data_IF_923165666292
#
_entry.id   IF_923165666292
#
_cell.length_a   1.000
_cell.length_b   1.000
_cell.length_c   1.000
_cell.angle_alpha   90.00
_cell.angle_beta   90.00
_cell.angle_gamma   90.00
#
_symmetry.space_group_name_H-M   'P 1'
#
loop_
_entity.id
_entity.type
_entity.pdbx_description
1 polymer ?
#
# COMPACT_ATOMS: atom_id res chain seq x y z
N UNK A 1 -12.63 15.53 7.34
CA UNK A 1 -13.86 15.24 7.27
C UNK A 1 -14.59 13.54 7.53
N UNK A 2 -15.49 13.59 8.15
CA UNK A 2 -15.97 12.33 8.45
C UNK A 2 -16.81 11.67 7.09
N UNK A 3 -16.45 10.10 7.02
CA UNK A 3 -17.10 9.82 5.58
C UNK A 3 -18.36 9.35 6.46
N UNK A 4 -19.41 10.50 5.81
CA UNK A 4 -21.23 9.58 6.08
C UNK A 4 -21.41 8.31 5.02
N UNK A 5 -21.38 6.60 5.60
CA UNK A 5 -21.65 5.79 4.90
C UNK A 5 -20.51 5.29 5.06
N UNK A 6 -19.62 4.92 5.82
CA UNK A 6 -18.42 3.86 5.56
C UNK A 6 -19.45 2.37 6.30
N UNK A 7 -19.51 1.31 5.66
CA UNK A 7 -19.99 0.23 5.94
C UNK A 7 -19.13 -0.42 7.27
N UNK A 8 -20.24 -0.41 8.07
CA UNK A 8 -20.23 -0.95 9.71
C UNK A 8 -19.69 -2.35 9.82
N UNK A 9 -17.65 -2.67 9.59
CA UNK A 9 -17.58 -3.87 10.02
C UNK A 9 -18.22 -4.50 11.11
N UNK A 10 -18.74 -5.79 11.12
CA UNK A 10 -19.47 -6.60 12.33
C UNK A 10 -18.11 -6.83 13.02
N UNK A 11 -18.57 -6.36 14.81
CA UNK A 11 -17.39 -6.88 15.32
C UNK A 11 -17.26 -8.54 15.36
N UNK A 12 -15.41 -8.45 15.75
CA UNK A 12 -15.09 -10.04 15.84
C UNK A 12 -14.90 -10.55 16.91
N UNK A 13 -16.18 -11.58 17.22
CA UNK A 13 -16.40 -12.41 18.73
C UNK A 13 -16.08 -13.93 18.01
N UNK A 14 -16.09 -14.41 16.94
CA UNK A 14 -15.66 -15.41 16.53
C UNK A 14 -15.28 -15.63 15.54
N UNK A 15 -14.62 -17.01 15.03
CA UNK A 15 -14.36 -17.59 13.75
C UNK A 15 -14.90 -17.80 12.24
N UNK A 16 -16.37 -17.62 12.92
CA UNK A 16 -17.56 -17.46 12.06
C UNK A 16 -17.61 -16.62 11.35
N UNK A 17 -17.61 -15.67 12.12
CA UNK A 17 -17.59 -13.61 11.89
C UNK A 17 -16.63 -13.82 11.11
N UNK A 18 -15.42 -14.00 10.94
CA UNK A 18 -14.37 -13.90 10.45
C UNK A 18 -14.39 -14.90 8.77
N UNK A 19 -14.92 -15.82 8.99
CA UNK A 19 -15.43 -16.36 7.61
C UNK A 19 -16.19 -16.11 6.96
N UNK A 20 -17.03 -15.54 7.48
CA UNK A 20 -18.47 -14.58 6.48
C UNK A 20 -17.96 -13.36 6.21
N UNK A 21 -16.83 -12.70 7.09
CA UNK A 21 -16.75 -11.25 6.26
C UNK A 21 -15.36 -11.70 5.09
N UNK A 22 -14.73 -12.35 5.37
CA UNK A 22 -13.86 -12.97 4.00
C UNK A 22 -14.69 -13.55 3.08
N UNK A 23 -15.65 -13.79 3.32
CA UNK A 23 -16.71 -14.10 1.95
C UNK A 23 -17.39 -12.65 1.75
N UNK A 24 -17.80 -11.97 2.55
CA UNK A 24 -18.14 -11.13 1.95
C UNK A 24 -17.14 -10.00 1.22
N UNK A 25 -16.00 -10.14 1.81
CA UNK A 25 -15.12 -8.88 1.20
C UNK A 25 -14.49 -9.80 0.31
N UNK A 26 -14.73 -11.26 -0.43
CA UNK A 26 -14.60 -11.59 -1.79
C UNK A 26 -15.51 -11.33 -2.72
N UNK A 27 -16.89 -10.89 -2.46
CA UNK A 27 -17.93 -10.42 -3.05
C UNK A 27 -17.86 -8.90 -3.54
N UNK A 28 -16.92 -8.17 -2.82
CA UNK A 28 -16.75 -6.61 -2.75
C UNK A 28 -15.51 -6.89 -4.24
N UNK A 29 -16.59 -6.07 -5.47
CA UNK A 29 -15.61 -5.85 -6.89
C UNK A 29 -14.36 -5.07 -6.38
N UNK A 30 -13.14 -5.56 -6.81
CA UNK A 30 -11.95 -4.99 -6.75
C UNK A 30 -12.08 -3.50 -7.19
N UNK A 31 -12.75 -3.12 -8.13
CA UNK A 31 -13.28 -1.81 -8.25
C UNK A 31 -13.52 -0.46 -7.24
N UNK A 32 -14.63 -1.49 -6.20
CA UNK A 32 -15.21 -0.98 -5.25
C UNK A 32 -14.75 -1.16 -3.46
N UNK A 33 -13.64 -1.74 -3.72
CA UNK A 33 -12.99 -1.42 -2.56
C UNK A 33 -12.18 -0.58 -2.94
N UNK A 34 -12.34 0.69 -2.04
CA UNK A 34 -11.56 1.98 -2.12
C UNK A 34 -10.04 1.11 -1.46
N UNK A 35 -9.59 1.14 -2.77
CA UNK A 35 -8.27 1.30 -2.16
C UNK A 35 -7.02 2.17 -2.30
N UNK A 36 -7.83 2.73 -2.78
CA UNK A 36 -7.84 4.45 -2.19
C UNK A 36 -8.23 4.52 -1.16
N UNK A 37 -9.58 4.29 -0.16
CA UNK A 37 -9.57 4.47 1.08
C UNK A 37 -8.37 4.06 2.06
N UNK A 38 -8.36 2.35 1.67
CA UNK A 38 -7.36 1.60 2.25
C UNK A 38 -6.08 2.35 1.83
N UNK A 39 -5.37 2.91 1.50
CA UNK A 39 -4.30 3.64 1.47
C UNK A 39 -3.85 4.77 1.63
N UNK A 40 -5.20 5.60 2.57
CA UNK A 40 -5.24 6.43 2.80
C UNK A 40 -5.49 6.96 4.47
N UNK A 41 -6.34 6.20 5.21
CA UNK A 41 -6.62 5.94 6.41
C UNK A 41 -5.43 6.03 7.31
N UNK A 42 -5.47 6.53 7.95
CA UNK A 42 -4.57 6.30 9.43
C UNK A 42 -4.69 5.54 9.86
N UNK A 43 -3.43 4.53 9.89
CA UNK A 43 -3.32 3.26 10.43
C UNK A 43 -2.75 3.32 12.09
N UNK A 44 -2.32 4.65 12.63
CA UNK A 44 -1.32 4.00 13.38
C UNK A 44 -2.14 5.48 14.44
N UNK A 45 -2.20 5.19 15.66
CA UNK A 45 -3.58 6.69 16.40
C UNK A 45 -2.55 7.97 16.55
N UNK A 46 -1.44 8.10 16.02
CA UNK A 46 -1.28 9.28 16.11
C UNK A 46 -0.48 9.55 14.73
N UNK A 47 -1.33 9.12 13.37
CA UNK A 47 -1.49 9.39 12.63
C UNK A 47 -2.41 9.75 11.87
N UNK A 48 -3.59 11.06 12.64
CA UNK A 48 -4.56 12.08 11.45
C UNK A 48 -3.66 13.09 11.15
N UNK A 49 -3.29 12.80 9.77
CA UNK A 49 -2.67 14.48 9.51
C UNK A 49 -4.12 14.86 9.00
N UNK A 50 -3.91 16.36 8.90
CA UNK A 50 -4.63 17.88 8.46
C UNK A 50 -4.99 17.47 6.78
N UNK A 51 -5.14 17.95 6.03
CA UNK A 51 -5.67 18.26 4.83
C UNK A 51 -4.32 19.19 4.60
N UNK A 52 -4.13 20.14 5.31
CA UNK A 52 -3.12 20.99 4.57
C UNK A 52 -1.52 20.18 4.87
N UNK A 53 -0.95 19.13 6.27
CA UNK A 53 -0.20 18.89 6.56
C UNK A 53 -0.15 17.70 5.12
N UNK A 54 -1.27 17.11 5.17
CA UNK A 54 -1.10 16.00 3.17
C UNK A 54 -0.50 16.73 2.58
N UNK A 55 -1.13 18.03 2.04
CA UNK A 55 -0.94 18.66 0.64
C UNK A 55 0.59 19.28 0.81
N UNK A 56 0.49 19.64 1.89
CA UNK A 56 2.58 19.86 2.08
C UNK A 56 3.39 19.02 1.99
N UNK A 57 3.24 18.03 2.60
CA UNK A 57 4.20 16.88 2.83
C UNK A 57 3.95 15.99 2.01
N UNK A 58 2.99 15.84 1.01
CA UNK A 58 3.28 15.00 -0.28
C UNK A 58 2.63 15.15 -1.43
N UNK A 59 2.67 15.82 -1.36
CA UNK A 59 2.35 16.46 -2.91
C UNK A 59 2.17 15.47 -3.81
N UNK A 60 2.84 14.10 -3.77
CA UNK A 60 3.18 13.09 -5.06
C UNK A 60 1.75 12.51 -4.65
N UNK A 61 0.94 12.43 -3.52
CA UNK A 61 0.00 11.70 -3.23
C UNK A 61 -1.36 12.42 -3.43
N UNK A 62 -1.19 13.44 -3.38
CA UNK A 62 -2.35 14.24 -3.64
C UNK A 62 -2.65 14.18 -5.41
N UNK A 63 -1.41 14.34 -6.26
CA UNK A 63 -1.24 13.78 -7.64
C UNK A 63 -1.88 12.04 -8.22
N UNK A 64 -1.12 11.36 -7.30
CA UNK A 64 -1.89 10.12 -7.43
C UNK A 64 -3.57 10.23 -7.02
N UNK A 65 -3.91 10.49 -6.01
CA UNK A 65 -5.79 10.66 -5.60
C UNK A 65 -6.22 11.49 -7.09
N UNK A 66 -5.68 12.56 -7.23
CA UNK A 66 -6.51 13.43 -8.44
C UNK A 66 -5.92 12.83 -10.15
N UNK A 67 -5.21 11.62 -10.23
CA UNK A 67 -5.51 11.01 -11.40
C UNK A 67 -6.00 9.90 -11.18
N UNK A 68 -6.52 9.62 -9.90
CA UNK A 68 -7.47 7.83 -10.22
C UNK A 68 -8.98 8.64 -9.52
N UNK A 69 -9.02 10.07 -9.91
CA UNK A 69 -10.35 10.39 -9.35
C UNK A 69 -10.75 11.38 -10.83
N UNK A 70 -9.70 11.47 -11.78
CA UNK A 70 -10.10 12.14 -12.90
C UNK A 70 -10.16 11.65 -14.04
N UNK A 71 -8.95 10.39 -13.98
CA UNK A 71 -8.57 9.87 -15.06
C UNK A 71 -9.45 8.23 -15.62
N UNK A 72 -10.05 8.55 -17.29
CA UNK A 72 -10.50 6.88 -17.09
C UNK A 72 -9.78 6.19 -17.20
N UNK A 73 -9.81 4.98 -16.55
CA UNK A 73 -9.18 3.77 -16.41
C UNK A 73 -8.06 3.40 -17.14
N UNK A 74 -8.37 3.25 -18.93
CA UNK A 74 -7.37 3.07 -19.88
C UNK A 74 -6.54 4.00 -19.64
N UNK A 75 -6.64 5.46 -19.08
CA UNK A 75 -5.69 6.39 -19.12
C UNK A 75 -4.85 6.08 -18.01
N UNK A 76 -5.14 5.77 -17.07
CA UNK A 76 -5.08 5.78 -16.11
C UNK A 76 -3.55 4.23 -15.96
N UNK A 77 -4.09 3.52 -16.41
CA UNK A 77 -3.44 2.32 -16.41
C UNK A 77 -2.27 2.72 -17.33
N UNK A 78 -2.24 3.70 -18.50
CA UNK A 78 -1.07 4.25 -19.39
C UNK A 78 -0.09 5.26 -18.74
N UNK A 79 -1.03 6.09 -17.68
CA UNK A 79 -0.05 7.46 -17.10
C UNK A 79 0.13 6.84 -15.57
N UNK A 80 -0.32 6.28 -15.18
CA UNK A 80 0.32 5.74 -13.40
C UNK A 80 1.43 5.62 -13.46
N UNK A 81 1.78 4.37 -13.58
CA UNK A 81 2.87 4.18 -13.58
C UNK A 81 4.25 5.21 -13.39
N UNK A 82 4.27 5.58 -14.44
CA UNK A 82 5.48 6.73 -14.85
C UNK A 82 5.13 7.93 -13.62
N UNK A 83 3.99 8.22 -13.34
CA UNK A 83 3.93 9.06 -11.91
C UNK A 83 3.99 8.42 -10.86
N UNK A 84 3.52 6.94 -10.65
CA UNK A 84 4.15 6.21 -9.17
C UNK A 84 6.18 6.31 -9.21
N UNK A 85 6.54 6.00 -10.09
CA UNK A 85 8.35 6.45 -10.28
C UNK A 85 8.44 7.24 -9.89
N UNK A 86 8.11 8.45 -10.73
CA UNK A 86 8.34 9.93 -10.05
C UNK A 86 8.42 10.33 -8.12
N UNK A 87 7.02 9.37 -8.39
CA UNK A 87 6.84 9.73 -6.79
C UNK A 87 7.91 8.77 -5.64
N UNK A 88 8.23 7.55 -6.35
CA UNK A 88 9.24 6.94 -5.12
C UNK A 88 10.52 7.65 -5.58
N UNK A 89 11.35 8.26 -6.54
CA UNK A 89 12.09 9.26 -6.66
C UNK A 89 12.41 10.42 -5.77
N UNK A 90 11.11 10.92 -5.63
CA UNK A 90 10.80 12.36 -5.04
C UNK A 90 10.97 12.14 -3.63
N UNK A 91 11.11 10.81 -2.70
CA UNK A 91 10.88 11.31 -1.27
C UNK A 91 12.45 9.82 -1.11
N UNK A 92 13.01 9.30 -1.98
CA UNK A 92 14.11 8.31 -1.80
C UNK A 92 15.16 8.69 -0.93
N UNK A 93 15.50 9.90 -0.93
CA UNK A 93 17.23 10.33 -0.17
C UNK A 93 16.00 10.82 0.89
N UNK A 94 14.95 11.25 1.60
CA UNK A 94 14.54 11.68 2.65
C UNK A 94 14.25 11.08 3.31
N UNK A 95 14.73 10.63 4.68
CA UNK A 95 14.89 9.63 5.74
C UNK A 95 13.64 9.61 6.63
N UNK A 96 13.05 10.71 6.39
CA UNK A 96 11.49 10.92 7.16
C UNK A 96 11.02 10.31 6.36
N UNK A 97 10.45 9.83 5.07
CA UNK A 97 9.64 9.09 4.43
C UNK A 97 9.91 7.46 4.13
N UNK A 98 10.98 7.06 4.69
CA UNK A 98 11.33 5.51 4.53
C UNK A 98 10.26 4.67 5.15
N UNK A 99 10.39 5.15 6.31
CA UNK A 99 8.68 4.20 6.93
C UNK A 99 7.75 4.86 7.14
N UNK A 100 7.52 6.08 6.56
CA UNK A 100 5.93 6.60 5.90
C UNK A 100 5.37 5.27 5.48
N UNK A 101 4.49 5.11 5.82
CA UNK A 101 3.32 3.87 5.68
C UNK A 101 2.71 3.95 4.23
N UNK A 102 2.22 5.70 3.93
CA UNK A 102 1.73 5.94 2.85
C UNK A 102 3.09 5.94 1.50
N UNK A 103 3.84 6.33 1.74
CA UNK A 103 5.17 6.04 0.86
C UNK A 103 5.52 4.80 0.40
N UNK A 104 5.50 3.87 1.42
CA UNK A 104 5.64 2.23 1.34
C UNK A 104 4.49 2.18 0.47
N UNK A 105 3.17 2.48 0.22
CA UNK A 105 2.13 1.45 -0.42
C UNK A 105 2.34 2.35 -1.74
N UNK A 106 3.09 3.66 -1.84
CA UNK A 106 3.11 4.07 -3.56
C UNK A 106 4.10 3.25 -4.07
N UNK A 107 5.36 2.41 -3.52
CA UNK A 107 6.27 1.79 -4.15
C UNK A 107 5.97 0.24 -4.46
N UNK A 108 4.67 -0.31 -3.08
CA UNK A 108 3.83 -1.39 -3.75
C UNK A 108 3.31 -1.79 -4.50
N UNK A 109 2.23 -0.19 -4.51
CA UNK A 109 1.50 -0.34 -5.74
C UNK A 109 2.32 -0.15 -7.33
N UNK A 110 3.83 0.45 -7.30
CA UNK A 110 4.49 0.27 -8.45
C UNK A 110 5.04 -0.84 -8.76
N UNK A 111 5.01 -2.12 -7.98
CA UNK A 111 4.99 -3.23 -8.32
C UNK A 111 4.22 -3.71 -9.38
N UNK A 112 2.92 -3.59 -9.44
CA UNK A 112 1.89 -4.10 -10.25
C UNK A 112 2.22 -3.83 -11.78
N UNK A 113 2.81 -2.76 -12.20
CA UNK A 113 3.61 -2.15 -13.21
C UNK A 113 4.98 -2.00 -13.87
N UNK A 114 5.72 -2.82 -13.22
CA UNK A 114 7.04 -3.10 -13.39
C UNK A 114 7.15 -4.85 -14.03
N UNK A 115 8.14 -5.11 -14.67
CA UNK A 115 8.19 -5.91 -15.89
C UNK A 115 9.19 -7.26 -14.24
N UNK A 116 9.77 -6.35 -13.49
CA UNK A 116 10.66 -6.53 -12.65
C UNK A 116 10.81 -6.38 -11.51
N UNK A 117 9.56 -7.13 -10.08
CA UNK A 117 8.90 -6.24 -8.97
C UNK A 117 10.29 -7.10 -8.22
N UNK A 118 11.05 -8.06 -8.04
CA UNK A 118 12.27 -8.49 -7.35
C UNK A 118 13.39 -7.32 -7.19
N UNK A 119 13.46 -6.54 -8.41
CA UNK A 119 14.54 -5.78 -8.70
C UNK A 119 13.68 -4.06 -7.72
N UNK A 120 12.56 -4.14 -8.12
CA UNK A 120 11.81 -2.84 -7.00
C UNK A 120 12.00 -3.20 -5.97
N UNK A 121 11.94 -4.67 -4.63
CA UNK A 121 11.87 -4.85 -3.67
C UNK A 121 13.39 -5.01 -3.13
N UNK A 122 14.29 -5.70 -4.18
CA UNK A 122 15.93 -5.20 -3.39
C UNK A 122 16.02 -3.59 -3.86
N UNK A 123 15.75 -2.61 -4.57
CA UNK A 123 16.02 -1.01 -4.46
C UNK A 123 15.58 -0.75 -2.88
N UNK A 124 13.94 -0.93 -2.47
CA UNK A 124 13.16 -0.80 -1.22
C UNK A 124 14.28 -1.02 -0.06
N UNK A 125 14.68 -2.42 -0.55
CA UNK A 125 15.76 -2.94 1.05
C UNK A 125 16.94 -2.29 0.98
N UNK A 126 17.78 -2.16 0.04
CA UNK A 126 18.74 -1.20 -0.32
C UNK A 126 18.74 0.38 0.58
N UNK A 127 17.45 0.90 0.22
CA UNK A 127 17.04 1.84 0.60
C UNK A 127 16.66 2.20 1.71
N UNK A 128 16.16 1.23 2.70
CA UNK A 128 15.85 1.17 4.05
C UNK A 128 14.60 1.32 3.91
N UNK A 129 13.34 0.98 2.83
CA UNK A 129 12.11 1.84 2.70
C UNK A 129 11.06 0.65 3.34
N UNK A 130 10.04 0.81 4.01
CA UNK A 130 9.55 0.18 4.43
C UNK A 130 10.59 -1.03 5.74
N UNK A 131 11.66 -0.92 5.97
CA UNK A 131 12.80 -1.70 6.51
C UNK A 131 12.05 -1.64 8.42
N UNK A 132 11.02 -0.59 8.72
CA UNK A 132 10.07 -0.85 10.02
C UNK A 132 8.72 -1.11 10.03
N UNK A 133 8.35 -1.67 8.96
CA UNK A 133 7.16 -2.11 8.69
C UNK A 133 6.95 -3.54 8.08
N UNK A 134 6.26 -4.11 8.91
CA UNK A 134 5.45 -5.12 8.34
C UNK A 134 4.86 -5.32 7.31
N UNK A 135 4.15 -4.51 6.43
CA UNK A 135 3.28 -4.62 5.39
C UNK A 135 4.61 -4.84 4.03
N UNK A 136 5.84 -4.32 4.08
CA UNK A 136 6.82 -4.53 3.37
C UNK A 136 7.26 -5.85 3.69
N UNK A 137 7.60 -6.49 4.67
CA UNK A 137 7.68 -8.29 4.49
C UNK A 137 6.66 -8.72 4.40
N UNK A 138 5.42 -8.46 4.39
CA UNK A 138 4.30 -9.50 4.07
C UNK A 138 4.58 -9.36 2.39
N UNK A 139 4.55 -7.91 2.04
CA UNK A 139 4.64 -8.07 0.45
C UNK A 139 5.76 -8.67 -0.26
N UNK A 140 7.13 -8.42 0.00
CA UNK A 140 7.89 -9.25 -0.19
C UNK A 140 7.98 -11.28 0.12
N UNK A 141 7.39 -11.20 0.96
CA UNK A 141 7.13 -12.60 0.77
C UNK A 141 5.74 -13.57 0.35
N UNK A 142 4.57 -12.62 0.09
CA UNK A 142 3.76 -12.85 -1.16
C UNK A 142 4.41 -12.58 -2.56
N UNK A 143 5.34 -12.32 -2.87
CA UNK A 143 6.26 -12.34 -3.86
C UNK A 143 6.41 -13.54 -4.43
N UNK A 144 7.76 -13.70 -3.34
CA UNK A 144 8.47 -15.00 -3.20
C UNK A 144 7.01 -16.34 -3.30
N UNK A 145 5.68 -16.60 -2.59
CA UNK A 145 4.90 -17.51 -2.96
C UNK A 145 4.30 -17.48 -4.16
N UNK A 146 3.94 -16.20 -4.58
CA UNK A 146 3.63 -16.47 -6.75
C UNK A 146 4.24 -17.37 -6.89
N UNK A 147 5.57 -17.19 -7.16
CA UNK A 147 6.75 -17.50 -7.46
C UNK A 147 7.12 -19.21 -7.05
N UNK A 148 6.18 -19.52 -5.92
CA UNK A 148 6.12 -20.68 -5.33
C UNK A 148 7.55 -20.99 -5.07
N UNK A 149 8.47 -19.54 -4.32
CA UNK A 149 9.48 -19.86 -3.71
C UNK A 149 9.07 -19.72 -1.97
N UNK A 150 8.88 -20.59 -1.35
CA UNK A 150 8.08 -21.26 -0.14
C UNK A 150 9.12 -20.75 1.25
N UNK A 151 10.19 -21.26 0.99
CA UNK A 151 11.25 -20.91 1.84
C UNK A 151 11.90 -19.32 1.99
N UNK A 152 11.59 -19.07 0.75
CA UNK A 152 11.85 -17.20 0.86
C UNK A 152 10.95 -16.66 1.13
N UNK A 153 9.76 -16.97 0.88
CA UNK A 153 8.47 -16.34 1.90
C UNK A 153 8.75 -16.66 3.21
N UNK A 154 8.84 -17.82 3.83
CA UNK A 154 8.82 -18.16 5.25
C UNK A 154 10.32 -17.23 6.35
N UNK A 155 11.36 -17.37 5.36
CA UNK A 155 12.30 -15.85 5.78
C UNK A 155 12.11 -14.66 5.78
N UNK A 156 11.01 -13.89 4.64
CA UNK A 156 10.51 -12.70 4.39
C UNK A 156 9.58 -12.28 5.55
N UNK A 157 8.51 -13.64 6.35
CA UNK A 157 7.69 -13.71 7.52
C UNK A 157 8.40 -13.32 8.70
N UNK A 158 9.45 -14.22 8.78
CA UNK A 158 10.14 -14.49 9.94
C UNK A 158 10.95 -12.93 10.34
N UNK A 159 11.34 -12.90 9.06
CA UNK A 159 12.12 -11.12 9.48
C UNK A 159 11.45 -9.99 9.54
N UNK A 160 10.02 -10.23 8.95
CA UNK A 160 9.13 -9.27 9.40
C UNK A 160 8.75 -9.07 10.55
N UNK A 161 8.30 -10.28 11.67
CA UNK A 161 8.29 -10.61 12.88
C UNK A 161 9.29 -9.99 14.04
N UNK A 162 10.58 -9.62 13.45
CA UNK A 162 11.87 -9.44 13.99
C UNK A 162 11.87 -7.88 14.00
N UNK A 163 11.30 -7.44 13.62
CA UNK A 163 11.16 -5.63 12.74
C UNK A 163 10.61 -5.12 13.39
#
# INVERSE_FOLDING_TARGET
MAIKNAPKVPAFSSTNDVKATLQYLKTIDNSKILALEVLWTPQDENDPLSEQEFLTNYPCLRGIKKMKETLPQNLLKEKLPRFLQKCTQTFESDRRYRNDLRYLRVWLQLMDYVDEPRALLRTMEMNAIGSKRSLFYQAYALYYEKMKKFEEAEKMYHLGVQK
#
